data_IF_739692399889
#
_entry.id   IF_739692399889
#
_cell.length_a   1.000
_cell.length_b   1.000
_cell.length_c   1.000
_cell.angle_alpha   90.00
_cell.angle_beta   90.00
_cell.angle_gamma   90.00
#
_symmetry.space_group_name_H-M   'P 1'
#
loop_
_entity.id
_entity.type
_entity.pdbx_description
1 polymer ?
#
# COMPACT_ATOMS: atom_id res chain seq x y z
N UNK A 1 -15.41 18.33 6.02
CA UNK A 1 -14.28 17.77 6.51
C UNK A 1 -13.33 17.55 5.74
N UNK A 2 -11.60 17.99 5.68
CA UNK A 2 -10.70 18.78 4.60
C UNK A 2 -10.49 16.96 3.54
N UNK A 3 -9.39 17.26 2.67
CA UNK A 3 -9.11 16.64 1.86
C UNK A 3 -8.11 15.42 2.77
N UNK A 4 -7.95 14.16 2.77
CA UNK A 4 -6.84 13.78 3.85
C UNK A 4 -5.33 14.11 3.53
N UNK A 5 -5.25 14.80 4.87
CA UNK A 5 -3.94 15.59 4.91
C UNK A 5 -2.53 15.03 3.65
N UNK A 6 -2.10 13.72 3.51
CA UNK A 6 -1.54 13.56 2.76
C UNK A 6 -1.77 13.79 1.16
N UNK A 7 -3.45 14.02 0.25
CA UNK A 7 -3.30 13.95 -0.57
C UNK A 7 -3.01 15.75 -0.82
N UNK A 8 -3.36 16.42 -0.01
CA UNK A 8 -2.92 17.54 -0.07
C UNK A 8 -1.82 18.47 -0.39
N UNK A 9 -0.68 17.32 0.47
CA UNK A 9 0.61 17.19 0.71
C UNK A 9 1.30 17.40 -0.95
N UNK A 10 0.59 16.64 -1.91
CA UNK A 10 1.41 16.22 -3.13
C UNK A 10 0.69 17.13 -4.49
N UNK A 11 -0.62 17.81 -3.89
CA UNK A 11 -0.88 19.12 -4.60
C UNK A 11 -0.53 20.08 -5.16
N UNK A 12 0.93 20.56 -3.99
CA UNK A 12 1.48 21.65 -4.31
C UNK A 12 2.61 21.68 -4.47
N UNK A 13 2.79 20.26 -5.90
CA UNK A 13 3.87 19.93 -6.56
C UNK A 13 3.59 20.81 -7.86
N UNK A 14 4.33 22.02 -8.03
CA UNK A 14 3.90 23.17 -9.23
C UNK A 14 3.71 22.26 -10.76
N UNK A 15 3.06 22.04 -11.29
CA UNK A 15 2.44 22.08 -12.68
C UNK A 15 4.70 22.32 -13.48
N UNK A 16 4.74 23.32 -12.81
CA UNK A 16 6.32 23.78 -13.56
C UNK A 16 7.46 23.10 -13.54
N UNK A 17 7.34 22.12 -12.58
CA UNK A 17 8.60 20.73 -12.68
C UNK A 17 7.94 20.00 -13.46
N UNK A 18 6.88 19.70 -13.88
CA UNK A 18 6.84 18.35 -14.82
C UNK A 18 7.23 18.77 -16.30
N UNK A 19 6.55 20.04 -16.85
CA UNK A 19 7.07 19.96 -18.37
C UNK A 19 8.95 20.51 -18.60
N UNK A 20 9.38 19.59 -18.77
CA UNK A 20 11.10 19.78 -19.16
C UNK A 20 11.25 20.59 -20.29
N UNK A 21 10.26 20.05 -21.32
CA UNK A 21 10.16 20.89 -22.73
C UNK A 21 8.95 21.33 -23.51
N UNK A 22 8.79 22.43 -23.65
CA UNK A 22 7.50 22.98 -24.47
C UNK A 22 8.15 22.78 -26.28
N UNK A 23 6.15 22.53 -26.16
CA UNK A 23 5.40 21.84 -27.38
C UNK A 23 6.30 22.66 -28.71
N UNK A 24 6.91 24.14 -28.49
CA UNK A 24 7.19 25.20 -29.52
C UNK A 24 8.63 24.61 -29.78
N UNK A 25 9.43 24.08 -28.99
CA UNK A 25 10.96 23.84 -29.20
C UNK A 25 11.03 22.26 -29.04
N UNK A 26 10.12 21.55 -29.27
CA UNK A 26 10.00 19.79 -29.31
C UNK A 26 10.15 19.04 -30.35
N UNK A 27 9.55 20.07 -31.33
CA UNK A 27 9.02 19.10 -32.77
C UNK A 27 7.76 18.69 -33.03
N UNK A 28 7.33 18.19 -34.26
CA UNK A 28 5.76 17.36 -34.85
C UNK A 28 5.64 17.03 -33.32
N UNK A 29 6.39 15.42 -33.03
CA UNK A 29 6.26 14.59 -32.84
C UNK A 29 5.49 14.77 -30.67
N UNK A 30 5.44 15.78 -30.45
CA UNK A 30 5.49 16.13 -29.20
C UNK A 30 4.31 15.37 -28.37
N UNK A 31 3.33 15.54 -29.17
CA UNK A 31 1.83 14.72 -28.43
C UNK A 31 1.84 13.84 -28.70
N UNK A 32 2.64 12.76 -29.46
CA UNK A 32 2.99 11.74 -29.61
C UNK A 32 3.33 11.36 -28.40
N UNK A 33 5.11 11.80 -27.99
CA UNK A 33 5.74 11.41 -27.27
C UNK A 33 5.16 12.06 -25.55
N UNK A 34 4.34 12.97 -25.54
CA UNK A 34 3.53 13.27 -24.65
C UNK A 34 2.64 12.12 -24.11
N UNK A 35 2.14 11.67 -24.85
CA UNK A 35 0.85 10.29 -24.35
C UNK A 35 1.80 9.21 -24.68
N UNK A 36 3.09 8.64 -25.18
CA UNK A 36 3.70 7.43 -25.08
C UNK A 36 4.44 7.53 -23.51
N UNK A 37 4.43 8.77 -23.00
CA UNK A 37 4.73 8.85 -21.27
C UNK A 37 3.83 8.76 -20.85
N UNK A 38 2.74 9.37 -21.07
CA UNK A 38 1.26 9.21 -20.26
C UNK A 38 1.11 7.55 -19.88
N UNK A 39 1.04 7.06 -20.96
CA UNK A 39 0.89 5.30 -21.41
C UNK A 39 2.04 4.76 -20.68
N UNK A 40 3.00 4.76 -20.62
CA UNK A 40 4.07 4.27 -19.91
C UNK A 40 3.98 4.66 -18.17
N UNK A 41 3.45 5.34 -18.02
CA UNK A 41 3.61 5.54 -16.48
C UNK A 41 2.44 5.34 -15.82
N UNK A 42 1.20 5.37 -16.66
CA UNK A 42 0.09 4.38 -16.56
C UNK A 42 0.53 3.10 -16.22
N UNK A 43 0.99 2.48 -16.94
CA UNK A 43 1.50 0.88 -16.98
C UNK A 43 2.42 1.04 -15.69
N UNK A 44 3.21 1.53 -15.17
CA UNK A 44 3.95 1.47 -13.98
C UNK A 44 3.11 1.62 -12.76
N UNK A 45 1.93 2.24 -12.79
CA UNK A 45 0.91 2.12 -11.84
C UNK A 45 0.04 0.84 -11.27
N UNK A 46 -0.50 0.47 -12.51
CA UNK A 46 -0.40 -1.33 -12.33
C UNK A 46 0.13 -2.01 -12.14
N UNK A 47 1.74 -1.99 -12.69
CA UNK A 47 2.25 -2.49 -12.30
C UNK A 47 2.84 -2.30 -10.57
N UNK A 48 2.91 -1.33 -9.92
CA UNK A 48 2.84 -0.81 -8.47
C UNK A 48 1.71 -1.62 -7.32
N UNK A 49 0.31 -1.55 -8.38
CA UNK A 49 -0.67 -2.48 -7.72
C UNK A 49 -0.28 -3.41 -7.85
N UNK A 50 -0.16 -4.51 -8.66
CA UNK A 50 0.67 -5.95 -8.64
C UNK A 50 1.33 -6.22 -7.77
N UNK A 51 2.75 -5.77 -7.23
CA UNK A 51 3.59 -5.83 -6.72
C UNK A 51 2.86 -5.67 -4.73
N UNK A 52 2.20 -4.66 -4.35
CA UNK A 52 1.52 -4.84 -3.64
C UNK A 52 0.26 -5.89 -3.09
N UNK A 53 -0.12 -6.65 -4.22
CA UNK A 53 -0.90 -7.87 -4.43
C UNK A 53 -0.07 -8.85 -3.78
N UNK A 54 1.56 -9.06 -4.55
CA UNK A 54 1.92 -10.11 -4.13
C UNK A 54 2.69 -10.19 -2.81
N UNK A 55 2.70 -9.17 -2.31
CA UNK A 55 3.25 -8.26 -1.11
C UNK A 55 2.72 -8.59 0.21
N UNK A 56 1.53 -8.65 -0.54
CA UNK A 56 0.67 -8.96 0.61
C UNK A 56 0.18 -10.64 0.81
N UNK A 57 0.24 -11.38 0.05
CA UNK A 57 -0.49 -12.17 0.08
C UNK A 57 1.49 -13.27 0.39
N UNK A 58 2.62 -12.44 0.37
CA UNK A 58 3.41 -13.52 1.03
C UNK A 58 3.60 -12.99 2.35
N UNK A 59 3.13 -12.17 3.11
CA UNK A 59 3.01 -11.91 4.44
C UNK A 59 2.44 -12.63 5.26
N UNK A 60 0.58 -13.18 4.31
CA UNK A 60 0.13 -13.82 4.79
C UNK A 60 0.23 -15.07 5.08
N UNK A 61 1.07 -15.73 3.96
CA UNK A 61 1.67 -16.97 3.72
C UNK A 61 2.67 -17.29 5.18
N UNK A 62 3.49 -16.30 5.23
CA UNK A 62 4.31 -16.12 6.62
C UNK A 62 3.72 -16.09 8.02
N UNK A 63 2.53 -15.47 8.10
CA UNK A 63 1.91 -15.16 8.95
C UNK A 63 1.36 -16.40 9.42
N UNK A 64 0.60 -17.15 7.97
CA UNK A 64 -0.54 -18.46 8.28
C UNK A 64 0.57 -19.79 8.69
N UNK A 65 2.35 -19.43 8.45
CA UNK A 65 2.82 -20.45 8.70
C UNK A 65 3.17 -20.37 10.15
N UNK A 66 3.56 -18.62 10.20
CA UNK A 66 4.15 -19.02 12.19
C UNK A 66 3.07 -19.09 13.19
N UNK A 67 1.73 -18.99 12.74
CA UNK A 67 0.67 -19.49 13.24
C UNK A 67 0.49 -21.01 13.34
N UNK A 68 0.19 -21.61 12.31
CA UNK A 68 0.25 -23.31 12.45
C UNK A 68 1.36 -23.67 13.36
N UNK A 69 2.75 -23.01 12.84
CA UNK A 69 3.83 -23.63 13.64
C UNK A 69 3.49 -23.49 15.35
N UNK A 70 3.25 -22.33 15.72
CA UNK A 70 2.88 -21.68 17.50
C UNK A 70 1.67 -23.11 17.72
N UNK A 71 0.75 -23.38 16.57
CA UNK A 71 -0.24 -24.49 16.72
C UNK A 71 0.30 -25.60 17.19
N UNK A 72 1.16 -26.12 16.36
CA UNK A 72 1.27 -27.39 16.62
C UNK A 72 2.58 -27.46 18.05
N UNK A 73 3.01 -26.19 18.30
CA UNK A 73 4.39 -26.26 19.34
C UNK A 73 3.67 -26.75 20.67
N UNK A 74 2.01 -26.48 20.73
CA UNK A 74 1.38 -27.08 21.33
C UNK A 74 0.67 -28.58 21.75
N UNK A 75 1.59 -29.09 20.72
CA UNK A 75 1.33 -30.78 20.84
C UNK A 75 2.51 -31.54 20.90
N UNK A 76 3.40 -30.37 21.26
CA UNK A 76 4.96 -31.14 21.07
C UNK A 76 5.71 -30.81 22.91
N UNK A 77 5.87 -32.36 23.84
CA UNK A 77 5.90 -32.25 25.09
C UNK A 77 7.33 -31.10 25.44
N UNK A 78 8.46 -30.93 24.68
CA UNK A 78 9.28 -30.30 25.25
C UNK A 78 9.07 -28.76 25.94
N UNK A 79 7.70 -28.07 24.31
CA UNK A 79 7.06 -26.98 25.11
C UNK A 79 6.62 -27.34 26.00
N UNK A 80 6.34 -28.26 26.50
CA UNK A 80 5.11 -28.16 28.02
C UNK A 80 6.32 -27.92 28.90
N UNK A 81 7.20 -28.67 29.18
CA UNK A 81 8.29 -28.16 30.08
C UNK A 81 8.77 -26.82 30.31
N UNK A 82 8.84 -25.88 28.56
CA UNK A 82 9.60 -24.66 28.69
C UNK A 82 8.50 -23.42 27.61
N UNK A 83 7.54 -23.46 28.25
CA UNK A 83 6.63 -22.69 27.64
C UNK A 83 6.90 -21.48 26.92
N UNK A 84 8.14 -20.46 27.62
CA UNK A 84 8.85 -19.59 27.00
C UNK A 84 9.64 -19.71 25.64
N UNK A 85 9.90 -21.20 25.31
CA UNK A 85 10.87 -21.19 23.85
C UNK A 85 9.74 -21.00 22.92
N UNK A 86 8.44 -20.91 22.87
CA UNK A 86 7.58 -20.40 21.83
C UNK A 86 7.73 -18.85 21.57
N UNK A 87 7.81 -18.52 22.81
CA UNK A 87 8.38 -16.56 22.48
C UNK A 87 8.90 -15.93 21.44
N UNK A 88 10.35 -16.65 20.99
CA UNK A 88 10.53 -16.23 20.10
C UNK A 88 9.85 -16.43 18.66
N UNK A 89 9.07 -17.86 18.41
CA UNK A 89 8.12 -17.20 17.04
C UNK A 89 6.99 -16.39 17.41
N UNK A 90 6.34 -16.06 18.73
CA UNK A 90 5.69 -15.05 18.43
C UNK A 90 6.21 -13.83 18.23
N UNK A 91 7.34 -13.17 18.69
CA UNK A 91 7.76 -12.50 18.57
C UNK A 91 8.45 -12.23 17.05
N UNK A 92 8.83 -13.06 16.62
CA UNK A 92 9.24 -13.10 14.85
C UNK A 92 7.67 -12.37 14.35
N UNK A 93 6.71 -13.06 14.44
CA UNK A 93 5.31 -13.08 13.83
C UNK A 93 4.94 -11.53 14.35
N UNK A 94 5.59 -10.87 15.29
CA UNK A 94 4.84 -9.46 15.67
C UNK A 94 6.17 -8.42 14.95
N UNK A 95 6.77 -8.75 14.32
CA UNK A 95 7.81 -7.83 13.96
C UNK A 95 7.68 -7.90 12.36
N UNK A 96 7.68 -9.10 11.88
CA UNK A 96 6.86 -9.61 10.22
C UNK A 96 5.35 -8.72 10.54
N UNK A 97 4.90 -8.34 11.19
CA UNK A 97 3.49 -7.85 11.21
C UNK A 97 3.45 -5.91 11.33
N UNK A 98 4.72 -5.88 11.45
CA UNK A 98 5.05 -3.94 11.79
C UNK A 98 6.03 -4.05 10.70
N UNK A 99 6.39 -4.83 10.13
CA UNK A 99 7.21 -4.94 8.61
C UNK A 99 6.15 -4.87 7.52
N UNK A 100 5.01 -5.36 7.56
CA UNK A 100 3.93 -5.37 6.42
C UNK A 100 3.11 -4.54 6.67
N UNK A 101 2.60 -3.53 7.67
CA UNK A 101 2.35 -2.60 7.72
C UNK A 101 2.91 -1.28 7.31
N UNK A 102 4.11 -1.66 7.59
CA UNK A 102 5.02 -0.11 7.10
C UNK A 102 5.02 -0.76 4.68
N UNK A 103 4.95 -1.78 5.29
CA UNK A 103 5.02 -2.03 3.15
C UNK A 103 3.80 -1.66 2.37
N UNK A 104 2.79 -1.95 3.29
CA UNK A 104 1.39 -1.76 3.01
C UNK A 104 1.18 -0.37 2.48
N UNK A 105 1.37 0.73 3.90
CA UNK A 105 1.59 2.07 4.01
C UNK A 105 2.33 3.31 2.74
N UNK A 106 3.87 2.59 2.59
CA UNK A 106 4.24 2.64 1.40
C UNK A 106 4.02 2.67 0.47
N UNK A 107 3.27 1.19 -0.38
CA UNK A 107 2.71 1.65 -1.24
C UNK A 107 1.46 2.05 -1.67
N UNK A 108 0.77 2.46 -0.50
CA UNK A 108 -0.27 3.10 -0.32
C UNK A 108 0.06 4.85 -0.69
N UNK A 109 1.31 5.34 0.04
CA UNK A 109 1.42 6.50 -0.40
C UNK A 109 2.17 6.55 -2.03
N UNK A 110 2.89 5.69 -2.58
CA UNK A 110 3.75 5.70 -3.97
C UNK A 110 2.55 5.72 -4.84
N UNK A 111 1.02 5.27 -4.60
CA UNK A 111 0.17 5.32 -5.72
C UNK A 111 -0.27 6.51 -5.38
N UNK A 112 -0.56 7.44 -4.89
CA UNK A 112 -1.27 8.09 -4.34
C UNK A 112 -0.34 9.86 -4.74
N UNK A 113 1.19 9.51 -4.87
CA UNK A 113 1.57 10.36 -5.76
C UNK A 113 1.97 10.04 -7.00
N UNK A 114 1.79 8.93 -7.32
CA UNK A 114 1.96 8.87 -9.21
C UNK A 114 0.78 9.22 -9.19
N UNK A 115 -1.04 9.13 -8.83
CA UNK A 115 -1.85 9.47 -9.65
C UNK A 115 -2.03 10.83 -9.44
N UNK A 116 -1.38 11.76 -8.45
CA UNK A 116 -1.31 13.38 -8.52
C UNK A 116 -0.58 13.92 -9.92
N UNK A 117 0.58 12.51 -9.88
CA UNK A 117 1.53 12.88 -11.46
C UNK A 117 0.66 13.04 -12.47
N UNK A 118 -0.51 11.95 -12.60
CA UNK A 118 -1.08 11.38 -13.77
C UNK A 118 -2.39 12.77 -14.11
N UNK A 119 -2.70 13.17 -12.63
CA UNK A 119 -3.80 14.43 -13.35
C UNK A 119 -3.52 15.37 -13.64
N UNK A 120 -1.96 15.52 -13.23
CA UNK A 120 -1.14 17.03 -13.49
C UNK A 120 -0.89 16.64 -15.26
N UNK A 121 -0.55 15.63 -15.81
CA UNK A 121 0.07 15.06 -16.82
C UNK A 121 -1.83 15.01 -17.88
N UNK A 122 -2.51 14.93 -17.36
CA UNK A 122 -4.17 14.91 -17.51
C UNK A 122 -4.22 16.11 -18.18
N UNK A 123 -3.87 17.30 -17.70
CA UNK A 123 -4.39 19.19 -17.85
C UNK A 123 -4.01 19.36 -19.16
N UNK A 124 -3.02 18.32 -19.62
CA UNK A 124 -2.02 18.50 -21.26
C UNK A 124 -3.09 17.48 -22.30
N UNK A 125 -3.39 17.03 -21.71
CA UNK A 125 -3.96 15.34 -22.36
C UNK A 125 -5.92 16.23 -22.91
N UNK A 126 -6.45 15.68 -24.07
CA UNK A 126 -7.66 15.97 -24.64
C UNK A 126 -8.84 14.89 -23.43
N UNK A 127 -8.20 13.95 -22.89
CA UNK A 127 -9.19 13.34 -21.71
C UNK A 127 -8.22 13.72 -20.49
N UNK A 128 -8.87 13.69 -19.47
CA UNK A 128 -8.63 13.16 -18.06
C UNK A 128 -9.43 12.34 -17.58
N UNK A 129 -9.41 10.97 -17.56
CA UNK A 129 -9.97 9.88 -17.02
C UNK A 129 -9.55 9.56 -16.18
N UNK A 130 -8.65 9.46 -15.41
CA UNK A 130 -8.29 9.22 -13.79
C UNK A 130 -8.89 10.46 -13.01
N UNK A 131 -8.73 11.74 -13.69
CA UNK A 131 -9.21 12.82 -12.62
C UNK A 131 -10.61 12.67 -12.27
N UNK A 132 -11.47 12.34 -13.59
CA UNK A 132 -12.91 12.22 -13.71
C UNK A 132 -12.98 11.05 -12.97
N UNK A 133 -13.03 9.48 -12.93
CA UNK A 133 -13.09 8.91 -12.12
C UNK A 133 -12.73 8.88 -10.86
N UNK A 134 -11.46 9.94 -10.58
CA UNK A 134 -11.48 10.20 -8.92
C UNK A 134 -12.56 11.32 -8.48
N UNK A 135 -12.93 12.02 -9.22
CA UNK A 135 -14.07 12.65 -8.88
C UNK A 135 -15.51 11.96 -9.01
N UNK A 136 -15.88 11.20 -9.77
CA UNK A 136 -17.18 9.92 -9.91
C UNK A 136 -17.12 9.70 -8.51
N UNK A 137 -15.68 8.99 -8.08
CA UNK A 137 -15.68 8.08 -6.66
C UNK A 137 -15.42 9.00 -5.24
N UNK A 138 -15.90 10.44 -5.85
CA UNK A 138 -15.99 11.83 -4.47
C UNK A 138 -14.96 11.73 -3.97
N UNK A 139 -13.68 12.02 -5.00
CA UNK A 139 -12.52 12.34 -4.38
C UNK A 139 -11.97 12.34 -2.99
N UNK A 140 -12.48 11.10 -2.29
CA UNK A 140 -11.77 10.63 -0.86
C UNK A 140 -13.06 11.74 0.04
N UNK A 141 -13.76 12.53 -0.37
CA UNK A 141 -14.92 13.11 0.78
C UNK A 141 -15.79 12.36 0.76
N UNK A 142 -16.35 11.68 0.29
CA UNK A 142 -17.38 10.66 -0.07
C UNK A 142 -17.32 9.24 0.27
N UNK A 143 -17.32 8.57 1.46
CA UNK A 143 -17.11 7.46 1.77
C UNK A 143 -18.36 6.67 1.26
N UNK A 144 -19.25 6.99 1.14
CA UNK A 144 -20.43 6.25 0.77
C UNK A 144 -20.33 5.63 -0.45
N UNK A 145 -19.64 5.96 -1.81
CA UNK A 145 -19.33 5.96 -2.73
C UNK A 145 -17.99 5.14 -3.30
N UNK A 146 -17.04 5.29 -2.36
CA UNK A 146 -15.90 4.20 -2.69
C UNK A 146 -14.96 4.53 -1.10
N UNK A 147 -15.01 3.01 -0.93
CA UNK A 147 -13.89 2.53 0.72
C UNK A 147 -12.92 2.12 -0.21
N UNK A 148 -11.72 2.94 0.49
CA UNK A 148 -10.71 2.29 -0.44
C UNK A 148 -10.11 1.31 0.02
N UNK A 149 -9.86 0.15 -0.86
CA UNK A 149 -9.26 -1.62 -0.40
C UNK A 149 -8.19 -0.82 0.61
N UNK A 150 -7.51 -0.26 0.35
CA UNK A 150 -6.09 0.07 1.20
C UNK A 150 -6.36 -0.02 2.83
N UNK A 151 -7.38 0.75 3.18
CA UNK A 151 -7.99 0.71 4.83
C UNK A 151 -8.26 -0.60 5.16
N UNK A 152 -9.04 -1.44 4.49
CA UNK A 152 -9.37 -2.87 5.01
C UNK A 152 -7.80 -3.91 5.11
N UNK A 153 -6.49 -3.51 3.82
CA UNK A 153 -5.65 -4.31 3.89
C UNK A 153 -4.76 -3.87 4.91
N UNK A 154 -4.95 -2.52 5.39
CA UNK A 154 -4.46 -2.34 6.36
C UNK A 154 -4.59 -2.70 7.99
N UNK A 155 -6.05 -3.05 8.22
CA UNK A 155 -6.21 -3.57 9.45
C UNK A 155 -5.76 -5.36 9.66
N UNK A 156 -5.40 -5.90 8.22
CA UNK A 156 -5.05 -6.90 8.36
C UNK A 156 -3.33 -7.00 9.43
N UNK A 157 -2.55 -6.50 8.96
CA UNK A 157 -1.37 -6.49 10.25
C UNK A 157 -1.61 -6.69 11.67
N UNK A 158 -2.52 -5.71 11.77
CA UNK A 158 -3.14 -5.51 12.81
C UNK A 158 -3.67 -6.43 13.84
N UNK A 159 -4.68 -7.05 12.86
CA UNK A 159 -4.98 -8.49 13.51
C UNK A 159 -3.86 -9.34 13.66
N UNK A 160 -3.37 -9.61 13.26
CA UNK A 160 -2.20 -10.43 13.43
C UNK A 160 -1.31 -10.06 14.30
N UNK A 161 -0.64 -8.66 14.59
CA UNK A 161 0.39 -8.15 15.83
C UNK A 161 -0.69 -8.84 17.09
N UNK A 162 -2.11 -8.09 16.97
CA UNK A 162 -2.88 -8.47 18.45
C UNK A 162 -2.95 -9.87 18.57
N UNK A 163 -3.09 -10.88 17.49
CA UNK A 163 -3.16 -11.83 17.82
C UNK A 163 -1.58 -12.43 18.51
N UNK A 164 -0.05 -11.98 18.19
CA UNK A 164 1.20 -12.13 18.32
C UNK A 164 1.58 -11.91 19.97
N UNK A 165 0.72 -10.42 19.84
CA UNK A 165 0.77 -9.89 21.11
C UNK A 165 0.20 -10.18 22.66
N UNK A 166 -1.09 -10.95 22.55
CA UNK A 166 -2.11 -12.01 23.30
C UNK A 166 -0.95 -13.26 23.79
N UNK A 167 -0.56 -13.65 22.52
CA UNK A 167 0.36 -15.65 22.57
C UNK A 167 1.65 -14.85 23.58
N UNK A 168 2.47 -13.97 22.79
CA UNK A 168 3.44 -13.47 23.78
C UNK A 168 3.46 -13.30 25.10
N UNK A 169 2.27 -12.95 25.57
CA UNK A 169 2.21 -12.73 27.22
C UNK A 169 1.33 -14.00 27.63
N UNK A 170 0.67 -14.35 27.32
CA UNK A 170 0.50 -15.82 27.80
C UNK A 170 1.50 -16.61 27.51
N UNK A 171 2.48 -16.79 26.83
CA UNK A 171 4.03 -17.32 27.45
C UNK A 171 4.56 -17.19 27.93
N UNK A 172 4.84 -15.30 28.38
CA UNK A 172 5.43 -14.88 29.25
C UNK A 172 4.92 -15.07 30.75
N UNK A 173 4.08 -15.46 30.79
CA UNK A 173 3.20 -15.12 32.25
C UNK A 173 3.24 -16.97 32.67
N UNK A 174 3.74 -18.12 31.48
CA UNK A 174 3.33 -19.50 31.82
C UNK A 174 4.83 -19.77 32.58
#
# INVERSE_FOLDING_TARGET
MGQPQEFTRWQQIKMSSLISNKEKGYGKNYKEHLFEQYKIFVDSIEKTSDRRQHANDYFLAINTALISLIGLSFQIKIFDTSPWLKSPIAFLGLVNCVIFWFLIRSYKQLNTGKFAVIHEIEKLLPLALYKHEWEILGSGKDKSKYYPFSHIELLIPWVFGLIYVVLLFYFLRI
#
